data_IF_570628331627
#
_entry.id   IF_570628331627
#
_cell.length_a   1.000
_cell.length_b   1.000
_cell.length_c   1.000
_cell.angle_alpha   90.00
_cell.angle_beta   90.00
_cell.angle_gamma   90.00
#
_symmetry.space_group_name_H-M   'P 1'
#
loop_
_entity.id
_entity.type
_entity.pdbx_description
1 polymer ?
#
# COMPACT_ATOMS: atom_id res chain seq x y z
N UNK A 1 -21.13 12.40 -2.26
CA UNK A 1 -20.75 12.07 -3.08
C UNK A 1 -19.03 11.86 -3.05
N UNK A 2 -18.44 11.05 -2.46
CA UNK A 2 -17.13 11.31 -2.99
C UNK A 2 -16.67 10.44 -3.93
N UNK A 3 -15.54 11.38 -4.32
CA UNK A 3 -14.72 11.01 -5.53
C UNK A 3 -14.06 9.89 -5.26
N UNK A 4 -14.16 8.48 -5.68
CA UNK A 4 -12.93 7.33 -5.47
C UNK A 4 -12.06 8.51 -7.03
N UNK A 5 -10.75 9.38 -6.10
CA UNK A 5 -9.46 8.85 -7.03
C UNK A 5 -9.56 7.53 -7.42
N UNK A 6 -9.78 7.42 -8.67
CA UNK A 6 -9.33 6.02 -9.32
C UNK A 6 -7.24 6.17 -8.76
N UNK A 7 -7.13 5.43 -8.13
CA UNK A 7 -5.63 5.57 -8.18
C UNK A 7 -4.81 5.08 -9.26
N UNK A 8 -4.04 5.73 -9.89
CA UNK A 8 -3.72 5.28 -11.13
C UNK A 8 -3.46 4.02 -11.15
N UNK A 9 -3.56 3.01 -12.00
CA UNK A 9 -3.88 1.85 -11.30
C UNK A 9 -2.69 0.97 -11.06
N UNK A 10 -1.36 1.40 -11.48
CA UNK A 10 -0.61 1.41 -10.71
C UNK A 10 0.29 1.72 -9.01
N UNK A 11 -0.26 2.64 -8.99
CA UNK A 11 0.22 3.44 -7.70
C UNK A 11 -0.61 4.20 -6.53
N UNK A 12 -0.41 4.44 -5.26
CA UNK A 12 -1.52 4.87 -4.39
C UNK A 12 -0.65 5.81 -3.73
N UNK A 13 -1.85 7.16 -3.74
CA UNK A 13 -0.97 8.20 -2.95
C UNK A 13 -1.19 8.42 -1.56
N UNK A 14 0.25 8.62 -1.17
CA UNK A 14 0.40 8.83 0.41
C UNK A 14 -0.16 9.96 0.80
N UNK A 15 -0.38 10.53 0.57
CA UNK A 15 -0.53 11.69 0.98
C UNK A 15 -2.70 11.59 1.30
N UNK A 16 -3.40 10.49 0.37
CA UNK A 16 -4.39 10.63 0.22
C UNK A 16 -5.04 9.55 1.74
N UNK A 17 -3.81 8.92 1.91
CA UNK A 17 -3.68 8.17 3.29
C UNK A 17 -3.27 8.65 5.15
N UNK A 18 -2.69 9.90 4.57
CA UNK A 18 -1.73 10.47 5.41
C UNK A 18 -2.66 10.97 6.17
N UNK A 19 -3.81 11.90 5.87
CA UNK A 19 -5.17 12.30 6.53
C UNK A 19 -6.20 11.15 7.18
N UNK A 20 -5.97 9.79 7.26
CA UNK A 20 -7.07 9.24 7.43
C UNK A 20 -6.61 8.17 9.04
N UNK A 21 -7.42 7.66 9.16
CA UNK A 21 -7.73 6.61 10.80
C UNK A 21 -6.68 5.47 10.05
N UNK A 22 -5.76 5.06 10.86
CA UNK A 22 -5.17 3.87 10.74
C UNK A 22 -5.58 2.32 10.19
N UNK A 23 -7.16 2.50 10.89
CA UNK A 23 -8.27 1.57 10.24
C UNK A 23 -8.65 1.35 8.78
N UNK A 24 -8.99 2.95 8.65
CA UNK A 24 -9.17 3.05 7.04
C UNK A 24 -7.90 2.99 6.09
N UNK A 25 -6.66 3.26 6.49
CA UNK A 25 -5.70 3.30 5.78
C UNK A 25 -5.60 1.97 5.63
N UNK A 26 -5.69 0.94 6.00
CA UNK A 26 -4.72 -0.83 6.24
C UNK A 26 -6.14 -1.24 5.58
N UNK A 27 -7.98 -0.96 5.73
CA UNK A 27 -8.89 -1.32 4.71
C UNK A 27 -8.54 -0.75 3.55
N UNK A 28 -7.87 0.62 3.33
CA UNK A 28 -8.02 1.28 1.46
C UNK A 28 -6.40 0.34 1.16
N UNK A 29 -5.24 -0.08 1.65
CA UNK A 29 -4.37 -0.73 1.30
C UNK A 29 -4.49 -2.18 1.06
N UNK A 30 -5.42 -2.51 1.91
CA UNK A 30 -5.56 -4.01 1.31
C UNK A 30 -6.33 -4.01 0.45
N UNK A 31 -7.35 -3.05 0.24
CA UNK A 31 -8.19 -3.42 -0.96
C UNK A 31 -7.54 -3.19 -2.14
N UNK A 32 -6.58 -2.51 -2.19
CA UNK A 32 -5.49 -1.44 -3.22
C UNK A 32 -4.50 -2.83 -3.69
N UNK A 33 -4.32 -3.82 -2.74
CA UNK A 33 -3.06 -4.69 -2.84
C UNK A 33 -4.33 -6.11 -3.18
N UNK A 34 -5.22 -6.25 -2.36
CA UNK A 34 -6.10 -7.59 -3.29
C UNK A 34 -7.16 -7.24 -4.62
N UNK A 35 -7.06 -5.92 -4.78
CA UNK A 35 -7.38 -5.82 -6.27
C UNK A 35 -5.91 -5.63 -7.20
N UNK A 36 -5.10 -5.77 -6.97
CA UNK A 36 -3.72 -6.40 -7.88
C UNK A 36 -3.06 -7.90 -7.44
N UNK A 37 -4.35 -8.99 -7.15
CA UNK A 37 -3.64 -10.19 -6.59
C UNK A 37 -3.54 -10.65 -5.55
N UNK A 38 -3.10 -9.74 -4.49
CA UNK A 38 -2.16 -9.76 -3.68
C UNK A 38 -3.72 -9.94 -2.07
N UNK A 39 -4.34 -10.91 -2.48
CA UNK A 39 -5.08 -11.33 -1.00
C UNK A 39 -4.42 -12.04 -0.17
N UNK A 40 -4.60 -12.13 1.46
CA UNK A 40 -3.89 -12.71 2.13
C UNK A 40 -2.88 -11.90 3.20
N UNK A 41 -3.11 -10.71 2.68
CA UNK A 41 -2.23 -10.09 4.03
C UNK A 41 -2.37 -10.35 5.60
N UNK A 42 -1.72 -10.28 6.14
CA UNK A 42 -1.27 -10.72 7.96
C UNK A 42 -0.84 -9.67 8.03
N UNK A 43 -1.85 -9.07 9.51
CA UNK A 43 -1.25 -7.85 10.38
C UNK A 43 -0.10 -7.31 10.15
N UNK A 44 0.89 -7.80 10.18
CA UNK A 44 2.56 -7.71 10.15
C UNK A 44 2.57 -7.18 8.78
N UNK A 45 2.37 -7.77 7.42
CA UNK A 45 3.01 -7.45 6.88
C UNK A 45 1.77 -6.10 6.73
N UNK A 46 0.58 -5.49 6.92
CA UNK A 46 -0.15 -4.16 6.41
C UNK A 46 0.07 -3.42 7.41
N UNK A 47 0.82 -3.83 8.76
CA UNK A 47 1.55 -2.56 9.61
C UNK A 47 2.92 -2.05 9.12
N UNK A 48 3.72 -3.10 7.83
CA UNK A 48 4.55 -2.82 7.65
C UNK A 48 4.78 -1.84 6.13
N UNK A 49 3.44 -1.96 5.77
CA UNK A 49 2.95 -1.41 4.84
C UNK A 49 2.46 0.10 4.67
N UNK A 50 1.66 0.26 6.20
CA UNK A 50 1.06 0.71 6.55
C UNK A 50 2.10 2.46 7.49
N UNK A 51 3.53 1.44 8.02
CA UNK A 51 4.32 2.13 8.13
C UNK A 51 4.75 2.82 6.99
N UNK A 52 5.33 2.48 5.85
CA UNK A 52 5.53 3.09 4.36
C UNK A 52 4.67 4.61 4.28
N UNK A 53 3.77 4.46 4.62
CA UNK A 53 3.00 5.51 4.94
C UNK A 53 3.08 6.85 5.66
N UNK A 54 2.68 6.42 7.23
CA UNK A 54 3.02 7.29 8.05
C UNK A 54 4.54 7.43 8.71
N UNK A 55 5.67 6.47 8.27
CA UNK A 55 6.43 6.49 9.18
C UNK A 55 7.69 6.07 8.57
N UNK A 56 7.91 7.01 7.55
CA UNK A 56 8.89 6.68 6.66
C UNK A 56 9.67 7.62 7.46
N UNK A 57 10.77 6.48 7.60
CA UNK A 57 12.42 7.02 7.40
C UNK A 57 13.51 6.85 6.56
N UNK A 58 13.37 5.92 5.79
CA UNK A 58 14.51 5.79 4.99
C UNK A 58 13.91 3.82 4.41
N UNK A 59 12.35 3.53 4.71
CA UNK A 59 12.77 2.16 4.61
C UNK A 59 12.77 1.69 3.51
N UNK A 60 13.28 0.13 3.28
CA UNK A 60 12.90 -0.16 2.40
C UNK A 60 11.85 -0.72 1.40
N UNK A 61 11.85 -1.60 0.57
CA UNK A 61 10.82 -2.21 -0.39
C UNK A 61 10.22 -3.20 0.60
N UNK A 62 8.89 -3.46 1.05
CA UNK A 62 8.05 -4.57 1.82
C UNK A 62 7.64 -5.43 1.10
N UNK A 63 8.56 -6.46 1.23
CA UNK A 63 8.15 -7.93 0.10
C UNK A 63 7.05 -8.87 1.11
N UNK A 64 5.82 -9.28 0.04
CA UNK A 64 4.82 -9.81 0.54
C UNK A 64 4.96 -11.50 -0.01
N UNK A 65 4.58 -12.27 0.73
CA UNK A 65 4.39 -13.27 0.29
C UNK A 65 3.80 -13.86 -1.31
N UNK A 66 3.16 -12.85 -1.83
CA UNK A 66 2.35 -13.27 -2.98
C UNK A 66 3.56 -13.25 -4.00
N UNK A 67 4.65 -12.69 -3.91
CA UNK A 67 5.87 -12.46 -4.77
C UNK A 67 5.10 -10.49 -4.97
N UNK A 68 4.58 -10.05 -4.43
CA UNK A 68 4.53 -8.58 -4.70
C UNK A 68 5.45 -7.97 -3.68
N UNK A 69 5.82 -6.93 -3.84
CA UNK A 69 7.34 -6.03 -3.66
C UNK A 69 6.24 -4.62 -3.66
N UNK A 70 6.10 -4.06 -2.72
CA UNK A 70 5.54 -2.44 -2.14
C UNK A 70 6.64 -1.79 -1.48
N UNK A 71 6.71 -0.79 -2.70
CA UNK A 71 8.00 0.60 -2.82
C UNK A 71 6.87 1.56 -2.19
N UNK A 72 7.76 3.00 -1.82
CA UNK A 72 7.10 4.76 -1.36
C UNK A 72 8.07 4.55 -2.32
N UNK A 73 7.72 5.86 -3.47
CA UNK A 73 8.38 6.49 -4.11
C UNK A 73 7.78 7.79 -4.60
N UNK A 74 8.23 9.01 -4.56
CA UNK A 74 7.98 10.43 -4.65
C UNK A 74 6.61 10.71 -3.88
N UNK A 75 5.91 9.97 -2.95
CA UNK A 75 4.76 10.29 -1.97
C UNK A 75 3.72 9.40 -2.52
N UNK A 76 4.39 8.45 -3.36
CA UNK A 76 3.67 7.20 -3.55
C UNK A 76 3.65 5.92 -3.47
N UNK A 77 2.89 5.07 -3.02
CA UNK A 77 3.24 3.62 -2.79
C UNK A 77 3.20 3.07 -3.95
N UNK A 78 4.29 2.26 -4.72
CA UNK A 78 3.45 1.36 -5.96
C UNK A 78 4.06 -0.23 -5.63
N UNK A 79 3.37 -0.83 -6.14
CA UNK A 79 3.82 -2.51 -5.55
C UNK A 79 3.80 -3.11 -7.07
N UNK A 80 5.09 -3.65 -7.21
CA UNK A 80 5.47 -4.20 -8.50
C UNK A 80 5.34 -5.75 -8.05
N UNK A 81 4.69 -6.39 -8.92
CA UNK A 81 4.85 -8.10 -8.36
C UNK A 81 6.24 -8.57 -9.22
N UNK A 82 7.36 -9.19 -8.28
CA UNK A 82 7.87 -9.90 -8.83
C UNK A 82 7.17 -11.68 -9.48
N UNK A 83 6.78 -11.10 -10.67
CA UNK A 83 6.64 -12.98 -11.54
C UNK A 83 7.91 -13.64 -11.60
N UNK A 84 8.24 -14.44 -10.81
CA UNK A 84 9.15 -15.36 -10.95
C UNK A 84 8.53 -16.86 -10.83
#
# INVERSE_FOLDING_TARGET
MAAAATPDAAALPVADLAGRPAAVRTRIVRGWLAARGVPGLGAAQLRAVDALVTDWHGQGPVSLPSGAVVTRSSGMLLCARTDR
#
